data_IF_252764985377
#
_entry.id   IF_252764985377
#
_cell.length_a   1.000
_cell.length_b   1.000
_cell.length_c   1.000
_cell.angle_alpha   90.00
_cell.angle_beta   90.00
_cell.angle_gamma   90.00
#
_symmetry.space_group_name_H-M   'P 1'
#
loop_
_entity.id
_entity.type
_entity.pdbx_description
1 polymer ?
#
# COMPACT_ATOMS: atom_id res chain seq x y z
N UNK A 1 5.16 -47.00 15.53
CA UNK A 1 5.20 -45.88 14.00
C UNK A 1 3.85 -44.85 13.60
N UNK A 2 2.44 -45.20 14.69
CA UNK A 2 1.48 -44.80 14.33
C UNK A 2 1.53 -43.22 15.17
N UNK A 3 1.76 -43.14 16.30
CA UNK A 3 1.99 -41.97 17.27
C UNK A 3 3.00 -40.89 16.44
N UNK A 4 4.23 -41.35 16.09
CA UNK A 4 5.27 -40.34 15.22
C UNK A 4 4.70 -39.78 14.21
N UNK A 5 4.04 -40.48 13.55
CA UNK A 5 3.20 -40.06 12.70
C UNK A 5 2.15 -38.65 12.99
N UNK A 6 1.34 -38.84 13.84
CA UNK A 6 0.76 -38.01 14.74
C UNK A 6 1.08 -36.79 14.95
N UNK A 7 1.97 -36.85 15.65
CA UNK A 7 2.94 -35.54 16.44
C UNK A 7 3.47 -35.22 15.38
N UNK A 8 4.18 -35.77 14.15
CA UNK A 8 4.92 -35.18 12.91
C UNK A 8 3.63 -34.43 12.70
N UNK A 9 2.22 -34.48 12.26
CA UNK A 9 1.52 -34.21 11.50
C UNK A 9 1.08 -32.93 12.11
N UNK A 10 0.66 -32.56 13.41
CA UNK A 10 0.36 -31.82 14.63
C UNK A 10 1.70 -31.00 14.58
N UNK A 11 2.90 -30.99 14.65
CA UNK A 11 4.09 -29.72 14.44
C UNK A 11 4.25 -29.17 12.61
N UNK A 12 3.81 -29.93 12.10
CA UNK A 12 3.02 -29.30 10.43
C UNK A 12 2.11 -28.50 10.40
N UNK A 13 1.07 -28.80 11.34
CA UNK A 13 -0.32 -28.07 11.12
C UNK A 13 0.26 -26.46 12.01
N UNK A 14 0.88 -26.75 12.91
CA UNK A 14 1.31 -25.72 14.06
C UNK A 14 2.18 -24.44 13.37
N UNK A 15 3.44 -25.83 12.31
CA UNK A 15 4.44 -25.03 11.33
C UNK A 15 3.43 -23.90 10.08
N UNK A 16 2.38 -24.55 10.11
CA UNK A 16 1.53 -24.16 8.77
C UNK A 16 1.03 -22.88 9.43
N UNK A 17 0.13 -23.06 10.64
CA UNK A 17 -0.50 -21.81 11.46
C UNK A 17 0.46 -20.57 11.66
N UNK A 18 1.70 -20.65 11.86
CA UNK A 18 2.85 -19.62 12.20
C UNK A 18 3.34 -18.92 10.86
N UNK A 19 3.56 -19.91 9.42
CA UNK A 19 3.96 -19.09 8.49
C UNK A 19 2.82 -18.27 7.99
N UNK A 20 1.59 -18.91 8.54
CA UNK A 20 0.27 -18.31 7.59
C UNK A 20 -0.25 -16.59 8.60
N UNK A 21 0.40 -16.48 9.97
CA UNK A 21 0.15 -15.68 10.91
C UNK A 21 1.53 -14.49 10.33
N UNK A 22 2.47 -14.97 9.66
CA UNK A 22 3.98 -14.08 9.59
C UNK A 22 3.33 -13.91 7.97
N UNK A 23 3.03 -14.51 7.27
CA UNK A 23 2.53 -14.14 5.56
C UNK A 23 0.87 -13.04 5.52
N UNK A 24 0.51 -13.18 6.71
CA UNK A 24 -1.08 -12.50 6.87
C UNK A 24 0.01 -10.95 6.97
N UNK A 25 0.42 -11.43 8.33
CA UNK A 25 1.13 -9.40 8.71
C UNK A 25 1.98 -8.93 7.41
N UNK A 26 2.94 -9.77 6.69
CA UNK A 26 3.30 -9.14 5.82
C UNK A 26 2.76 -8.57 4.55
N UNK A 27 1.74 -9.34 4.42
CA UNK A 27 0.27 -8.78 3.55
C UNK A 27 -0.26 -7.62 3.52
N UNK A 28 -0.45 -7.44 5.08
CA UNK A 28 -1.37 -6.19 5.19
C UNK A 28 -0.63 -5.33 5.43
N UNK A 29 0.72 -5.35 6.12
CA UNK A 29 2.01 -4.41 5.92
C UNK A 29 2.12 -3.91 4.71
N UNK A 30 2.28 -4.63 3.65
CA UNK A 30 2.24 -4.45 2.38
C UNK A 30 0.85 -3.86 1.67
N UNK A 31 -0.03 -4.30 1.82
CA UNK A 31 -1.44 -3.36 1.46
C UNK A 31 -1.57 -1.91 1.97
N UNK A 32 -1.03 -1.83 3.65
CA UNK A 32 -1.66 -0.24 3.85
C UNK A 32 0.19 0.05 3.33
N UNK A 33 1.14 0.13 3.01
CA UNK A 33 2.09 0.81 2.06
C UNK A 33 1.44 1.52 0.82
N UNK A 34 0.94 0.33 0.14
CA UNK A 34 0.35 0.49 -0.93
C UNK A 34 -0.65 1.89 -1.21
N UNK A 35 -1.68 1.26 0.13
CA UNK A 35 -2.96 2.40 -0.10
C UNK A 35 -2.27 3.77 0.36
N UNK A 36 -1.12 3.69 1.00
CA UNK A 36 -0.72 5.22 1.68
C UNK A 36 -0.02 6.21 0.05
N UNK A 37 0.60 4.69 -0.32
CA UNK A 37 1.37 5.24 -1.67
C UNK A 37 0.45 6.02 -2.98
N UNK A 38 -0.88 5.22 -2.98
CA UNK A 38 -2.18 5.56 -3.90
C UNK A 38 -2.64 6.57 -3.41
N UNK A 39 -2.93 7.36 -2.11
CA UNK A 39 -3.53 8.25 -1.60
C UNK A 39 -2.62 9.82 -1.73
N UNK A 40 -1.23 9.40 -1.36
CA UNK A 40 0.36 10.61 -1.05
C UNK A 40 0.33 10.51 -2.82
N UNK A 41 -0.04 10.11 -4.19
CA UNK A 41 0.49 10.35 -5.58
C UNK A 41 -0.59 10.76 -6.04
N UNK A 42 -1.83 10.68 -5.55
CA UNK A 42 -3.29 11.32 -5.58
C UNK A 42 -3.08 12.67 -5.06
N UNK A 43 -2.77 12.98 -3.96
CA UNK A 43 -3.21 14.12 -3.46
C UNK A 43 -1.72 15.15 -4.36
N UNK A 44 -1.08 14.42 -4.22
CA UNK A 44 0.33 15.69 -5.14
C UNK A 44 0.32 15.49 -6.62
N UNK A 45 -0.45 14.92 -7.21
CA UNK A 45 -0.61 15.11 -9.05
C UNK A 45 -2.27 15.57 -8.79
N UNK A 46 -2.91 16.13 -7.90
CA UNK A 46 -4.36 16.26 -7.54
C UNK A 46 -3.94 18.21 -7.32
N UNK A 47 -3.25 17.95 -6.58
CA UNK A 47 -3.04 19.75 -5.16
C UNK A 47 -2.14 19.97 -5.72
N UNK A 48 -1.64 19.30 -5.30
CA UNK A 48 0.17 19.92 -4.81
C UNK A 48 0.74 20.90 -6.08
N UNK A 49 1.00 19.74 -7.36
CA UNK A 49 1.70 19.87 -8.45
C UNK A 49 0.68 21.40 -9.08
N UNK A 50 -0.56 20.94 -9.06
CA UNK A 50 -1.63 21.59 -9.85
C UNK A 50 -1.42 23.19 -9.43
N UNK A 51 -1.34 23.10 -7.74
CA UNK A 51 -1.62 24.50 -6.99
C UNK A 51 0.17 25.07 -7.10
N UNK A 52 1.32 24.47 -7.11
CA UNK A 52 2.52 24.87 -8.03
C UNK A 52 2.50 25.53 -9.08
N UNK A 53 1.88 24.84 -10.12
CA UNK A 53 2.01 25.34 -11.37
C UNK A 53 0.99 26.72 -11.73
N UNK A 54 0.09 27.04 -10.73
CA UNK A 54 -1.33 28.21 -10.55
C UNK A 54 -0.67 29.10 -10.38
N UNK A 55 0.53 28.67 -9.50
CA UNK A 55 1.15 29.77 -8.14
C UNK A 55 2.32 30.35 -9.86
N UNK A 56 2.86 29.34 -10.27
CA UNK A 56 4.13 29.65 -11.43
C UNK A 56 3.64 30.58 -12.19
N UNK A 57 2.27 30.43 -13.18
CA UNK A 57 1.51 30.82 -13.89
C UNK A 57 1.33 32.48 -13.58
N UNK A 58 0.38 32.81 -12.37
CA UNK A 58 0.75 34.16 -11.65
C UNK A 58 1.89 34.95 -11.66
N UNK A 59 3.04 33.99 -11.07
CA UNK A 59 4.28 34.44 -11.25
C UNK A 59 4.65 35.20 -12.61
N UNK A 60 4.65 34.29 -13.65
CA UNK A 60 5.35 34.59 -15.00
C UNK A 60 3.95 36.05 -15.59
N UNK A 61 2.62 35.41 -15.36
CA UNK A 61 2.15 36.59 -15.51
C UNK A 61 2.46 37.92 -15.20
N UNK A 62 2.71 38.58 -13.74
CA UNK A 62 3.34 39.85 -13.47
C UNK A 62 4.68 39.69 -13.90
N UNK A 63 5.47 38.90 -14.61
CA UNK A 63 7.02 39.24 -15.20
C UNK A 63 6.59 40.12 -16.80
N UNK A 64 5.39 39.50 -17.14
CA UNK A 64 4.49 39.79 -18.51
C UNK A 64 4.52 41.17 -18.27
N UNK A 65 3.21 41.73 -17.51
CA UNK A 65 3.29 42.78 -17.00
C UNK A 65 3.92 43.93 -16.89
N UNK A 66 5.75 43.75 -16.45
CA UNK A 66 6.01 44.38 -15.88
C UNK A 66 6.55 44.05 -17.77
N UNK A 67 7.36 43.23 -18.18
CA UNK A 67 7.89 44.04 -19.63
C UNK A 67 6.98 44.47 -20.78
N UNK A 68 5.76 44.00 -20.21
CA UNK A 68 4.70 45.42 -21.12
C UNK A 68 4.76 46.62 -20.97
N UNK A 69 4.79 47.20 -19.69
CA UNK A 69 4.87 48.58 -19.12
C UNK A 69 6.62 48.65 -19.42
N UNK A 70 7.28 48.04 -19.11
CA UNK A 70 9.21 48.43 -19.89
C UNK A 70 9.00 48.93 -20.96
N UNK A 71 8.19 47.96 -22.21
CA UNK A 71 7.95 47.89 -23.06
C UNK A 71 7.19 49.69 -23.73
N UNK A 72 6.22 49.66 -23.36
CA UNK A 72 5.71 50.81 -23.29
C UNK A 72 6.22 52.53 -22.67
N UNK A 73 7.48 52.20 -21.23
CA UNK A 73 7.99 52.85 -21.09
C UNK A 73 9.44 53.43 -22.22
N UNK A 74 10.00 52.79 -23.12
CA UNK A 74 10.81 52.38 -24.11
C UNK A 74 10.35 52.79 -25.23
N UNK A 75 9.04 52.88 -25.22
CA UNK A 75 8.58 53.36 -26.50
C UNK A 75 8.04 54.80 -26.35
N UNK A 76 8.03 55.43 -25.66
CA UNK A 76 7.77 56.97 -24.80
C UNK A 76 9.48 57.61 -24.83
N UNK A 77 10.66 56.80 -25.22
CA UNK A 77 11.90 57.54 -24.49
C UNK A 77 12.24 57.35 -25.96
N UNK A 78 12.97 58.09 -27.09
CA UNK A 78 13.64 58.32 -28.15
C UNK A 78 14.52 57.25 -27.88
N UNK A 79 15.08 56.49 -27.79
CA UNK A 79 16.37 55.65 -27.87
C UNK A 79 15.06 54.41 -28.54
N UNK A 80 15.81 54.15 -29.83
CA UNK A 80 15.43 53.08 -30.61
C UNK A 80 15.84 51.41 -29.69
N UNK A 81 17.44 51.91 -29.97
CA UNK A 81 17.67 50.46 -29.54
C UNK A 81 17.20 49.75 -28.06
N UNK A 82 16.19 50.35 -27.16
CA UNK A 82 15.85 49.80 -25.94
C UNK A 82 14.41 49.28 -26.19
N UNK A 83 14.09 49.74 -27.26
CA UNK A 83 12.51 49.36 -27.68
C UNK A 83 13.25 47.76 -28.24
N UNK A 84 13.43 47.28 -29.23
CA UNK A 84 13.84 46.07 -29.68
C UNK A 84 14.30 44.98 -27.86
N UNK A 85 15.11 45.17 -27.27
CA UNK A 85 14.90 44.44 -26.23
C UNK A 85 14.01 44.42 -25.21
N UNK A 86 13.46 45.40 -25.20
CA UNK A 86 12.06 45.02 -24.46
C UNK A 86 10.96 44.07 -25.39
N UNK A 87 10.98 44.75 -26.59
CA UNK A 87 9.97 43.64 -27.45
C UNK A 87 10.46 42.37 -27.31
N UNK A 88 11.77 41.65 -27.42
CA UNK A 88 12.01 40.41 -26.90
C UNK A 88 11.90 39.82 -25.69
N UNK A 89 11.90 40.76 -24.51
CA UNK A 89 11.87 40.58 -22.91
C UNK A 89 10.17 39.91 -23.28
N UNK A 90 9.22 40.40 -23.75
CA UNK A 90 7.70 40.55 -23.80
C UNK A 90 7.50 39.24 -24.63
N UNK A 91 8.39 38.78 -25.72
CA UNK A 91 8.16 37.56 -26.29
C UNK A 91 8.61 36.64 -25.27
N UNK A 92 9.70 36.93 -24.89
CA UNK A 92 10.03 35.85 -23.84
C UNK A 92 9.23 35.21 -22.47
N UNK A 93 8.54 35.91 -21.98
CA UNK A 93 7.56 36.15 -20.91
C UNK A 93 6.41 35.65 -21.25
N UNK A 94 6.16 35.57 -22.72
CA UNK A 94 4.55 35.39 -23.45
C UNK A 94 5.16 33.43 -23.77
N UNK A 95 6.28 32.95 -24.10
CA UNK A 95 6.74 31.84 -24.13
C UNK A 95 6.57 31.42 -23.05
N UNK A 96 7.07 32.01 -21.81
CA UNK A 96 7.35 30.91 -20.21
C UNK A 96 5.57 30.97 -19.84
N UNK A 97 5.11 31.75 -20.16
CA UNK A 97 3.78 31.39 -19.89
C UNK A 97 2.96 30.37 -20.40
N UNK A 98 2.77 30.10 -21.97
CA UNK A 98 2.64 28.67 -22.44
C UNK A 98 3.14 28.02 -22.38
N UNK A 99 4.39 27.80 -21.98
CA UNK A 99 4.72 26.95 -21.27
C UNK A 99 4.36 26.29 -20.18
N UNK A 100 4.23 27.15 -18.98
CA UNK A 100 3.53 26.69 -17.88
C UNK A 100 2.09 26.24 -18.31
N UNK A 101 1.23 26.64 -19.04
CA UNK A 101 -0.32 26.42 -19.39
C UNK A 101 -0.39 24.65 -20.05
N UNK A 102 0.76 24.65 -20.84
CA UNK A 102 1.13 23.30 -20.98
C UNK A 102 1.34 22.21 -20.56
N UNK A 103 1.99 23.06 -18.78
CA UNK A 103 2.66 21.74 -17.57
C UNK A 103 1.27 21.71 -16.93
N UNK A 104 0.42 22.82 -17.09
CA UNK A 104 -1.01 22.80 -15.94
C UNK A 104 -2.27 21.98 -16.83
N UNK A 105 -2.21 21.68 -18.63
CA UNK A 105 -3.21 21.02 -18.95
C UNK A 105 -2.30 19.65 -19.13
N UNK A 106 -0.95 19.13 -19.00
CA UNK A 106 -0.14 17.86 -18.83
C UNK A 106 -0.88 17.32 -17.29
N UNK A 107 -0.76 18.22 -16.17
CA UNK A 107 -0.96 17.55 -14.93
C UNK A 107 -2.70 17.40 -14.30
N UNK A 108 -3.59 18.04 -15.39
CA UNK A 108 -4.88 18.06 -15.57
C UNK A 108 -5.40 16.84 -16.32
N UNK A 109 -4.42 16.32 -17.40
CA UNK A 109 -4.62 15.08 -17.79
C UNK A 109 -3.99 13.97 -16.76
N UNK A 110 -3.32 13.92 -16.68
CA UNK A 110 -2.63 12.67 -15.60
C UNK A 110 -3.46 12.83 -14.39
N UNK A 111 -4.02 13.88 -13.95
CA UNK A 111 -5.03 13.60 -12.75
C UNK A 111 -6.35 12.65 -13.23
N UNK A 112 -7.05 12.94 -14.37
CA UNK A 112 -8.07 11.79 -14.91
C UNK A 112 -7.58 10.93 -15.74
N UNK A 113 -6.15 10.68 -15.80
CA UNK A 113 -5.55 9.65 -16.09
C UNK A 113 -5.47 8.42 -15.16
N UNK A 114 -4.95 8.67 -13.95
CA UNK A 114 -4.67 8.52 -12.82
C UNK A 114 -5.48 7.67 -12.15
N UNK A 115 -7.21 8.72 -11.81
CA UNK A 115 -7.76 7.90 -11.25
C UNK A 115 -8.64 6.63 -12.18
N UNK A 116 -8.69 7.01 -13.65
CA UNK A 116 -9.02 5.79 -14.68
C UNK A 116 -8.19 4.78 -14.60
N UNK A 117 -6.73 4.61 -14.27
CA UNK A 117 -6.42 3.33 -14.17
C UNK A 117 -6.23 2.97 -12.81
N UNK A 118 -5.97 4.20 -11.14
CA UNK A 118 -5.29 3.51 -10.29
C UNK A 118 -6.64 2.84 -9.41
N UNK A 119 -7.94 3.32 -9.86
CA UNK A 119 -9.42 2.76 -9.05
C UNK A 119 -9.74 1.56 -9.45
N UNK A 120 -9.44 0.97 -10.42
CA UNK A 120 -9.82 -0.38 -10.84
C UNK A 120 -9.13 -0.98 -9.74
N UNK A 121 -7.83 -1.30 -9.46
CA UNK A 121 -6.28 -1.47 -8.92
C UNK A 121 -6.59 -1.37 -7.65
N UNK A 122 -7.14 -0.17 -6.81
CA UNK A 122 -7.42 -0.14 -5.66
C UNK A 122 -8.51 -1.12 -5.46
N UNK A 123 -9.95 -1.26 -6.29
CA UNK A 123 -11.01 -1.90 -5.84
C UNK A 123 -10.49 -3.91 -5.56
N UNK A 124 -9.47 -4.30 -5.85
CA UNK A 124 -9.00 -4.92 -6.34
C UNK A 124 -8.08 -5.47 -4.85
N UNK A 125 -7.58 -4.30 -4.64
CA UNK A 125 -6.32 -4.28 -3.58
C UNK A 125 -7.71 -4.29 -1.78
N UNK A 126 -8.58 -3.84 -2.01
CA UNK A 126 -10.14 -3.68 -1.04
C UNK A 126 -10.41 -4.74 -0.89
N UNK A 127 -10.19 -6.06 -1.91
CA UNK A 127 -10.95 -7.38 -1.40
C UNK A 127 -9.85 -8.24 -1.45
N UNK A 128 -8.97 -7.62 -1.78
CA UNK A 128 -7.61 -8.30 -1.25
C UNK A 128 -7.72 -7.93 0.71
N UNK A 129 -7.26 -6.78 0.83
CA UNK A 129 -7.80 -6.64 2.61
C UNK A 129 -8.73 -6.95 2.74
N UNK A 130 -9.85 -7.49 2.26
CA UNK A 130 -10.98 -8.14 3.39
C UNK A 130 -10.94 -9.69 3.25
N UNK A 131 -9.96 -10.44 2.60
CA UNK A 131 -9.26 -11.56 2.45
C UNK A 131 -8.74 -11.61 3.83
N UNK A 132 -7.89 -10.94 3.83
CA UNK A 132 -6.46 -10.92 4.50
C UNK A 132 -7.27 -10.42 6.57
N UNK A 133 -8.26 -9.22 6.38
CA UNK A 133 -8.85 -8.98 7.36
C UNK A 133 -9.73 -9.78 8.18
N UNK A 134 -10.62 -10.49 7.26
CA UNK A 134 -11.87 -10.79 7.72
C UNK A 134 -11.67 -12.95 7.38
N UNK A 135 -11.45 -13.50 6.32
CA UNK A 135 -10.84 -14.78 6.09
C UNK A 135 -10.04 -15.67 6.70
N UNK A 136 -8.86 -14.70 6.61
CA UNK A 136 -7.68 -15.87 7.08
C UNK A 136 -7.49 -16.00 8.74
N UNK A 137 -7.97 -14.41 9.68
CA UNK A 137 -7.98 -14.89 10.99
C UNK A 137 -9.09 -15.97 11.27
N UNK A 138 -10.38 -16.06 10.37
CA UNK A 138 -11.25 -17.11 10.68
C UNK A 138 -10.36 -18.89 10.27
N UNK A 139 -9.93 -18.64 9.00
CA UNK A 139 -8.56 -20.13 9.02
C UNK A 139 -7.69 -20.35 10.43
N UNK A 140 -7.35 -19.09 10.51
CA UNK A 140 -6.53 -19.22 11.45
C UNK A 140 -6.91 -19.38 13.26
N UNK A 141 -8.35 -19.58 13.68
CA UNK A 141 -8.84 -19.79 13.68
C UNK A 141 -9.43 -20.96 14.07
N UNK A 142 -9.74 -21.55 12.89
CA UNK A 142 -10.06 -23.07 12.68
C UNK A 142 -8.61 -24.00 12.68
N UNK A 143 -7.74 -23.70 12.37
CA UNK A 143 -6.12 -24.39 12.28
C UNK A 143 -6.17 -24.57 13.83
N UNK A 144 -6.54 -23.88 14.63
CA UNK A 144 -6.10 -23.70 16.48
C UNK A 144 -7.12 -24.48 17.27
N UNK A 145 -8.02 -24.99 16.42
CA UNK A 145 -9.75 -25.69 17.01
C UNK A 145 -9.18 -27.07 17.07
N UNK A 146 -8.46 -27.14 15.10
CA UNK A 146 -8.26 -28.84 14.45
C UNK A 146 -7.15 -29.30 15.53
N UNK A 147 -5.75 -27.89 15.96
CA UNK A 147 -4.81 -28.61 16.18
C UNK A 147 -5.27 -29.11 18.06
N UNK A 148 -6.16 -28.01 18.83
CA UNK A 148 -6.21 -28.51 19.53
C UNK A 148 -7.14 -29.93 20.05
N UNK A 149 -7.84 -30.11 18.92
CA UNK A 149 -8.73 -31.22 19.02
C UNK A 149 -7.69 -32.73 18.95
N UNK A 150 -6.76 -31.89 17.70
CA UNK A 150 -6.22 -33.35 17.54
C UNK A 150 -4.70 -33.87 18.69
N UNK A 151 -4.30 -32.68 19.44
CA UNK A 151 -3.63 -32.89 20.63
C UNK A 151 -4.45 -33.38 21.91
N UNK A 152 -5.84 -32.93 22.22
CA UNK A 152 -6.57 -33.66 23.05
C UNK A 152 -6.78 -35.11 22.78
N UNK A 153 -6.79 -35.15 21.06
CA UNK A 153 -6.89 -37.04 20.82
C UNK A 153 -5.94 -37.85 21.15
N UNK A 154 -4.89 -37.31 21.14
CA UNK A 154 -3.11 -37.73 21.31
C UNK A 154 -3.20 -38.21 22.44
N UNK A 155 -3.30 -37.39 23.46
CA UNK A 155 -2.98 -37.03 24.77
C UNK A 155 -3.96 -38.60 25.40
N UNK A 156 -4.98 -38.55 24.95
CA UNK A 156 -6.35 -39.79 25.27
C UNK A 156 -5.80 -41.06 24.78
N UNK A 157 -5.12 -40.98 23.60
CA UNK A 157 -4.55 -42.47 22.76
C UNK A 157 -3.42 -43.17 24.18
N UNK A 158 -2.69 -42.35 24.52
CA UNK A 158 -1.60 -42.12 24.96
C UNK A 158 -1.31 -43.24 26.53
N UNK A 159 -2.79 -42.33 27.32
CA UNK A 159 -3.48 -42.75 28.37
C UNK A 159 -3.78 -44.57 28.62
N UNK A 160 -4.83 -44.03 27.60
CA UNK A 160 -5.74 -45.70 27.29
C UNK A 160 -4.91 -46.92 26.98
N UNK A 161 -2.93 -46.49 26.33
CA UNK A 161 -2.18 -47.25 26.17
C UNK A 161 -1.13 -47.79 27.29
N UNK A 162 -1.76 -47.70 28.61
CA UNK A 162 -1.20 -48.11 29.75
C UNK A 162 -1.65 -49.46 29.89
N UNK A 163 -1.22 -50.63 30.07
CA UNK A 163 -2.11 -51.79 30.32
C UNK A 163 -1.72 -51.98 31.97
N UNK A 164 -3.23 -52.01 32.47
CA UNK A 164 -3.44 -52.47 33.84
C UNK A 164 -2.62 -53.82 34.35
N UNK A 165 -1.73 -52.92 35.78
CA UNK A 165 -0.79 -54.30 35.90
C UNK A 165 -1.70 -54.79 36.80
N UNK A 166 -2.46 -56.49 36.30
CA UNK A 166 -2.63 -57.16 37.28
C UNK A 166 -2.33 -57.83 39.09
N UNK A 167 -3.05 -57.92 39.82
CA UNK A 167 -2.69 -57.58 40.98
C UNK A 167 -2.17 -59.37 41.22
N UNK A 168 -0.99 -59.95 41.29
CA UNK A 168 -0.61 -60.90 41.62
C UNK A 168 -1.34 -61.51 42.70
N UNK A 169 -2.53 -62.25 42.56
CA UNK A 169 -2.84 -62.93 43.93
C UNK A 169 -2.11 -64.41 44.62
N UNK A 170 -1.49 -63.78 45.47
CA UNK A 170 -0.80 -64.27 46.42
C UNK A 170 -1.71 -65.98 46.87
N UNK A 171 -1.71 -67.11 46.34
CA UNK A 171 -1.67 -68.00 46.82
C UNK A 171 -1.22 -68.76 48.14
N UNK A 172 -1.34 -68.36 49.38
CA UNK A 172 -0.86 -69.07 50.40
C UNK A 172 -1.44 -70.35 50.97
N UNK A 173 -0.30 -71.35 50.01
CA UNK A 173 -0.33 -72.76 50.80
C UNK A 173 0.03 -73.15 52.20
N UNK A 174 -0.55 -73.64 52.70
CA UNK A 174 -0.43 -74.44 54.51
C UNK A 174 -1.32 -75.15 54.18
N UNK A 175 -1.01 -76.22 55.11
CA UNK A 175 0.06 -77.95 54.96
C UNK A 175 -0.34 -78.86 54.88
#
# INVERSE_FOLDING_TARGET
MADQAKVASIDSLQSFRNSLVIFMERVSKSIDEVTDTVRRTRHWVQDEKYNYWLSEKRNRERKLEQAEQELYSSRLSTLQDTSTEAQMNVRRANRAIEEVEEKIRLIKKWARDYDSVVEPLARRLDTLQDLVTTKYPKAINYLVRTIETLESYSEASLQSGNPTQTPKSETKDKP
#
